data_IF_674482800995
#
_entry.id   IF_674482800995
#
_cell.length_a   1.000
_cell.length_b   1.000
_cell.length_c   1.000
_cell.angle_alpha   90.00
_cell.angle_beta   90.00
_cell.angle_gamma   90.00
#
_symmetry.space_group_name_H-M   'P 1'
#
loop_
_entity.id
_entity.type
_entity.pdbx_description
1 polymer ?
#
# COMPACT_ATOMS: atom_id res chain seq x y z
N UNK A 1 -33.31 -91.94 -9.38
CA UNK A 1 -33.42 -90.87 -10.34
C UNK A 1 -33.18 -89.51 -9.32
N UNK A 2 -32.01 -88.84 -9.43
CA UNK A 2 -32.00 -87.62 -8.74
C UNK A 2 -31.10 -86.71 -9.87
N UNK A 3 -32.07 -85.92 -9.42
CA UNK A 3 -31.57 -84.55 -10.38
C UNK A 3 -30.71 -83.46 -9.90
N UNK A 4 -29.32 -83.22 -9.91
CA UNK A 4 -28.93 -82.03 -8.99
C UNK A 4 -29.27 -80.69 -9.72
N UNK A 5 -29.90 -80.30 -9.04
CA UNK A 5 -29.85 -78.90 -9.38
C UNK A 5 -28.31 -77.52 -8.91
N UNK A 6 -27.81 -77.04 -9.99
CA UNK A 6 -26.38 -76.60 -9.98
C UNK A 6 -27.62 -74.65 -9.43
N UNK A 7 -27.02 -74.80 -8.80
CA UNK A 7 -27.23 -72.49 -8.69
C UNK A 7 -25.45 -72.08 -8.96
N UNK A 8 -25.60 -71.33 -9.64
CA UNK A 8 -24.94 -70.68 -10.35
C UNK A 8 -24.29 -69.52 -9.05
N UNK A 9 -23.27 -69.06 -8.31
CA UNK A 9 -22.74 -68.10 -7.37
C UNK A 9 -22.62 -67.47 -8.12
N UNK A 10 -23.34 -66.06 -8.00
CA UNK A 10 -23.47 -64.30 -8.83
C UNK A 10 -21.95 -64.04 -7.68
N UNK A 11 -20.98 -63.51 -8.04
CA UNK A 11 -20.14 -62.79 -7.46
C UNK A 11 -20.26 -61.03 -7.75
N UNK A 12 -20.68 -60.61 -6.53
CA UNK A 12 -20.94 -59.21 -6.48
C UNK A 12 -19.56 -58.45 -6.04
N UNK A 13 -18.91 -58.19 -7.30
CA UNK A 13 -17.99 -57.15 -6.88
C UNK A 13 -18.40 -55.61 -6.82
N UNK A 14 -18.29 -55.61 -5.07
CA UNK A 14 -18.02 -53.92 -4.77
C UNK A 14 -16.84 -53.86 -5.30
N UNK A 15 -16.84 -52.32 -6.07
CA UNK A 15 -16.06 -51.56 -6.48
C UNK A 15 -15.96 -50.38 -5.06
N UNK A 16 -15.07 -50.47 -4.42
CA UNK A 16 -14.80 -49.43 -3.49
C UNK A 16 -13.84 -48.75 -4.36
N UNK A 17 -14.43 -47.66 -5.11
CA UNK A 17 -13.64 -46.39 -5.78
C UNK A 17 -14.26 -45.28 -4.62
N UNK A 18 -13.26 -45.14 -3.72
CA UNK A 18 -13.74 -43.82 -2.70
C UNK A 18 -12.51 -43.46 -1.75
N UNK A 19 -11.14 -44.43 -2.12
CA UNK A 19 -10.12 -43.71 -1.59
C UNK A 19 -8.61 -43.56 -1.66
N UNK A 20 -8.93 -42.74 -3.16
CA UNK A 20 -7.36 -42.19 -3.98
C UNK A 20 -8.33 -40.40 -3.94
N UNK A 21 -9.21 -40.04 -3.75
CA UNK A 21 -9.00 -38.73 -4.16
C UNK A 21 -9.01 -37.66 -2.66
N UNK A 22 -9.10 -38.15 -1.28
CA UNK A 22 -8.49 -37.77 -0.21
C UNK A 22 -7.39 -37.47 0.06
N UNK A 23 -6.32 -38.21 0.05
CA UNK A 23 -5.20 -38.22 -0.03
C UNK A 23 -4.46 -37.63 -0.74
N UNK A 24 -5.27 -37.59 -2.03
CA UNK A 24 -4.39 -36.38 -3.57
C UNK A 24 -4.46 -34.57 -2.16
N UNK A 25 -5.57 -33.97 -1.88
CA UNK A 25 -6.11 -33.62 -1.43
C UNK A 25 -4.82 -33.13 -0.26
N UNK A 26 -4.69 -33.81 0.39
CA UNK A 26 -4.42 -33.54 1.92
C UNK A 26 -2.82 -33.90 1.65
N UNK A 27 -2.03 -34.84 0.44
CA UNK A 27 -0.47 -34.21 0.20
C UNK A 27 -0.33 -33.00 -0.89
N UNK A 28 -1.23 -32.70 -1.42
CA UNK A 28 -1.10 -30.71 -2.24
C UNK A 28 -1.37 -30.33 -1.09
N UNK A 29 -1.99 -30.24 0.09
CA UNK A 29 -1.96 -29.26 1.30
C UNK A 29 -1.16 -29.29 1.80
N UNK A 30 -0.30 -30.83 2.54
CA UNK A 30 0.80 -30.47 3.11
C UNK A 30 2.26 -30.34 1.91
N UNK A 31 2.03 -30.63 0.96
CA UNK A 31 3.29 -29.69 0.08
C UNK A 31 2.96 -28.38 0.22
N UNK A 32 1.80 -28.00 0.13
CA UNK A 32 1.47 -26.35 0.09
C UNK A 32 2.02 -25.37 1.43
N UNK A 33 1.76 -26.42 2.70
CA UNK A 33 2.55 -26.15 3.64
C UNK A 33 3.82 -26.30 3.78
N UNK A 34 4.45 -27.15 3.24
CA UNK A 34 6.06 -27.56 3.45
C UNK A 34 6.54 -26.65 1.89
N UNK A 35 6.27 -25.95 1.29
CA UNK A 35 6.44 -25.14 0.47
C UNK A 35 6.67 -23.96 0.75
N UNK A 36 5.98 -23.47 2.04
CA UNK A 36 5.57 -22.24 2.93
C UNK A 36 6.72 -21.40 3.20
N UNK A 37 7.70 -21.96 3.69
CA UNK A 37 9.35 -21.71 3.83
C UNK A 37 10.14 -20.96 3.59
N UNK A 38 10.08 -21.18 2.15
CA UNK A 38 11.08 -19.94 1.17
C UNK A 38 10.43 -19.74 0.07
N UNK A 39 9.38 -19.43 0.14
CA UNK A 39 8.08 -18.68 -0.82
C UNK A 39 7.26 -17.59 -0.42
N UNK A 40 7.45 -17.57 0.86
CA UNK A 40 6.49 -16.81 1.56
C UNK A 40 6.79 -15.14 1.60
N UNK A 41 8.51 -14.88 0.88
CA UNK A 41 8.88 -13.69 0.88
C UNK A 41 8.74 -12.63 -0.44
N UNK A 42 8.50 -13.97 -1.18
CA UNK A 42 8.72 -13.77 -2.82
C UNK A 42 6.72 -13.62 -3.01
N UNK A 43 6.11 -14.00 -2.43
CA UNK A 43 4.43 -14.03 -2.49
C UNK A 43 4.23 -12.86 -1.84
N UNK A 44 4.91 -12.43 -0.31
CA UNK A 44 4.16 -11.26 0.42
C UNK A 44 4.73 -10.09 -0.30
N UNK A 45 5.39 -10.32 -1.51
CA UNK A 45 6.25 -8.83 -2.42
C UNK A 45 5.12 -8.69 -3.73
N UNK A 46 4.61 -9.92 -4.19
CA UNK A 46 3.56 -9.81 -5.21
C UNK A 46 2.37 -9.29 -4.67
N UNK A 47 2.22 -9.42 -3.35
CA UNK A 47 0.48 -9.32 -2.98
C UNK A 47 0.88 -8.22 -2.94
N UNK A 48 1.91 -7.40 -2.49
CA UNK A 48 2.11 -5.85 -2.05
C UNK A 48 2.25 -5.12 -3.43
N UNK A 49 2.74 -5.84 -4.33
CA UNK A 49 3.19 -5.32 -5.66
C UNK A 49 1.84 -4.94 -6.30
N UNK A 50 1.62 -6.04 -7.03
CA UNK A 50 0.86 -6.58 -7.78
C UNK A 50 -0.63 -7.37 -8.23
N UNK A 51 -0.64 -7.78 -6.72
CA UNK A 51 -2.07 -8.19 -6.49
C UNK A 51 -3.68 -7.32 -5.67
N UNK A 52 -4.02 -8.18 -6.30
CA UNK A 52 -5.50 -7.10 -5.94
C UNK A 52 -5.48 -6.58 -4.40
N UNK A 53 -5.65 -5.81 -4.45
CA UNK A 53 -5.75 -5.09 -3.12
C UNK A 53 -6.67 -5.98 -1.94
N UNK A 54 -8.02 -5.87 -2.16
CA UNK A 54 -8.51 -6.51 -1.14
C UNK A 54 -7.96 -8.06 -0.68
N UNK A 55 -7.98 -9.02 -2.08
CA UNK A 55 -6.96 -10.09 -1.97
C UNK A 55 -6.05 -10.44 -1.21
N UNK A 56 -5.20 -9.14 -1.21
CA UNK A 56 -3.87 -8.64 -0.68
C UNK A 56 -4.46 -8.48 0.73
N UNK A 57 -5.09 -8.02 1.44
CA UNK A 57 -5.99 -7.96 2.60
C UNK A 57 -6.46 -8.85 3.02
N UNK A 58 -7.02 -9.91 2.35
CA UNK A 58 -7.16 -11.25 3.12
C UNK A 58 -6.15 -11.76 3.55
N UNK A 59 -5.37 -12.52 2.48
CA UNK A 59 -4.23 -12.75 2.58
C UNK A 59 -3.19 -12.65 3.56
N UNK A 60 -2.71 -11.12 4.30
CA UNK A 60 -2.60 -10.80 5.09
C UNK A 60 -2.99 -10.83 6.69
N UNK A 61 -4.30 -10.70 6.05
CA UNK A 61 -4.83 -10.63 7.61
C UNK A 61 -5.03 -12.17 7.95
N UNK A 62 -5.30 -13.49 7.49
CA UNK A 62 -4.91 -14.71 7.92
C UNK A 62 -3.74 -15.33 8.29
N UNK A 63 -2.57 -14.50 7.75
CA UNK A 63 -1.42 -14.62 7.79
C UNK A 63 -0.55 -14.25 8.98
N UNK A 64 -1.32 -12.69 9.73
CA UNK A 64 -1.01 -12.27 10.96
C UNK A 64 -1.82 -12.78 11.58
N UNK A 65 -2.82 -13.40 11.84
CA UNK A 65 -3.48 -13.90 12.47
C UNK A 65 -3.05 -15.72 13.22
N UNK A 66 -2.45 -15.73 12.02
CA UNK A 66 -1.55 -17.33 12.52
C UNK A 66 -0.35 -16.94 13.22
N UNK A 67 0.38 -16.08 12.81
CA UNK A 67 1.84 -15.58 13.32
C UNK A 67 1.65 -14.17 13.83
N UNK A 68 1.37 -13.86 14.95
CA UNK A 68 0.33 -12.77 15.33
C UNK A 68 2.35 -11.54 15.85
N UNK A 69 3.31 -12.32 16.54
CA UNK A 69 4.53 -12.06 16.05
C UNK A 69 5.23 -11.69 15.25
N UNK A 70 4.92 -11.58 13.95
CA UNK A 70 5.36 -11.04 12.53
C UNK A 70 4.92 -9.91 12.65
N UNK A 71 5.93 -8.92 12.72
CA UNK A 71 5.66 -7.61 12.00
C UNK A 71 5.84 -7.26 10.75
N UNK A 72 6.54 -7.93 9.62
CA UNK A 72 6.77 -7.87 8.47
C UNK A 72 5.17 -8.22 7.93
N UNK A 73 4.30 -9.42 8.43
CA UNK A 73 2.96 -9.84 8.15
C UNK A 73 1.89 -8.46 8.51
N UNK A 74 2.14 -7.76 9.88
CA UNK A 74 1.47 -6.84 10.10
C UNK A 74 1.47 -5.67 9.13
N UNK A 75 3.06 -5.61 8.99
CA UNK A 75 3.00 -4.14 7.58
C UNK A 75 2.46 -4.29 5.95
N UNK A 76 2.28 -5.93 6.11
CA UNK A 76 2.11 -6.43 4.87
C UNK A 76 0.46 -5.75 5.15
N UNK A 77 -0.62 -6.06 5.84
CA UNK A 77 -1.95 -5.75 6.20
C UNK A 77 -1.87 -4.61 5.98
N UNK A 78 -1.13 -3.60 7.06
CA UNK A 78 -1.33 -2.05 6.87
C UNK A 78 -1.35 -1.90 5.58
N UNK A 79 -0.18 -1.74 4.98
CA UNK A 79 0.38 -1.54 3.63
C UNK A 79 -0.92 -2.09 2.59
N UNK A 80 -1.82 -3.13 2.41
CA UNK A 80 -2.72 -3.41 1.55
C UNK A 80 -3.77 -2.87 1.56
N UNK A 81 -4.26 -2.50 2.98
CA UNK A 81 -5.28 -1.47 3.36
C UNK A 81 -5.45 -0.21 3.52
N UNK A 82 -3.98 0.31 3.04
CA UNK A 82 -3.59 1.54 2.11
C UNK A 82 -3.96 1.58 1.01
N UNK A 83 -3.53 0.34 -0.05
CA UNK A 83 -3.78 0.30 -1.77
C UNK A 83 -5.66 0.15 -1.51
N UNK A 84 -6.03 -1.13 -0.48
CA UNK A 84 -7.33 -1.15 -0.80
C UNK A 84 -8.52 -0.04 -0.36
N UNK A 85 -7.80 1.10 -0.27
CA UNK A 85 -8.71 2.79 0.29
C UNK A 85 -9.51 2.33 1.80
N UNK A 86 -8.79 1.49 2.26
CA UNK A 86 -9.51 1.27 3.96
C UNK A 86 -8.70 1.90 5.11
N UNK A 87 -9.07 3.59 4.87
CA UNK A 87 -7.72 4.19 5.27
C UNK A 87 -8.40 4.38 7.01
N UNK A 88 -9.15 3.96 7.63
CA UNK A 88 -9.97 3.71 9.41
C UNK A 88 -9.29 2.39 9.49
N UNK A 89 -9.01 1.25 8.86
CA UNK A 89 -8.60 -0.16 9.21
C UNK A 89 -7.35 0.41 8.55
N UNK A 90 -6.45 0.27 8.37
CA UNK A 90 -5.26 1.20 7.89
C UNK A 90 -4.50 1.86 9.13
N UNK A 91 -5.16 3.10 9.39
CA UNK A 91 -5.18 3.52 10.67
C UNK A 91 -4.86 2.33 12.05
N UNK A 92 -5.74 1.59 12.32
CA UNK A 92 -5.62 0.41 13.26
C UNK A 92 -4.61 -0.64 12.68
N UNK A 93 -4.74 -1.14 12.03
CA UNK A 93 -3.37 -1.81 11.40
C UNK A 93 -1.87 -1.17 11.33
N UNK A 94 -1.92 0.42 11.50
CA UNK A 94 -0.67 0.53 11.46
C UNK A 94 -0.07 0.97 12.80
N UNK A 95 -1.46 1.28 13.94
CA UNK A 95 -1.10 1.55 15.75
C UNK A 95 -0.61 0.43 15.48
N UNK A 96 -0.90 -0.65 15.61
CA UNK A 96 -0.42 -2.28 15.94
C UNK A 96 0.81 -2.32 15.96
N UNK A 97 1.20 -1.85 14.44
CA UNK A 97 2.34 -2.33 14.22
C UNK A 97 3.62 -1.20 14.91
N UNK A 98 2.98 0.44 15.13
CA UNK A 98 3.75 1.11 15.71
C UNK A 98 3.82 0.54 17.27
N UNK A 99 2.87 -0.42 17.80
CA UNK A 99 2.94 -0.68 19.08
C UNK A 99 3.61 -1.71 19.29
N UNK A 100 4.30 -2.67 18.49
CA UNK A 100 5.00 -3.42 18.36
C UNK A 100 6.49 -3.56 18.77
N UNK A 101 7.19 -4.56 19.63
CA UNK A 101 8.57 -4.36 20.01
C UNK A 101 9.42 -4.22 19.26
N UNK A 102 9.31 -4.48 17.97
CA UNK A 102 10.28 -4.58 16.68
C UNK A 102 9.88 -2.92 15.86
N UNK A 103 9.06 -2.00 16.03
CA UNK A 103 8.72 -0.99 15.25
C UNK A 103 9.90 -0.32 15.11
N UNK A 104 9.97 1.10 14.30
CA UNK A 104 10.79 1.34 14.21
C UNK A 104 10.13 2.91 13.43
N UNK A 105 10.69 3.96 13.31
CA UNK A 105 10.39 5.29 13.48
C UNK A 105 9.83 5.10 11.80
N UNK A 106 10.35 4.31 10.83
CA UNK A 106 9.68 4.89 9.75
C UNK A 106 8.55 3.61 9.94
N UNK A 107 7.88 2.79 10.56
CA UNK A 107 6.36 2.60 10.99
C UNK A 107 5.55 3.71 11.55
N UNK A 108 6.35 4.46 12.13
CA UNK A 108 5.43 5.59 12.66
C UNK A 108 5.59 7.00 11.66
N UNK A 109 6.14 7.10 10.62
CA UNK A 109 5.80 7.73 9.82
C UNK A 109 4.67 7.00 8.78
N UNK A 110 5.21 5.80 8.27
CA UNK A 110 3.62 5.00 8.02
C UNK A 110 2.21 5.27 8.71
N UNK A 111 2.01 5.48 10.26
CA UNK A 111 0.94 5.47 10.92
C UNK A 111 0.81 6.84 10.28
N UNK A 112 1.78 7.63 10.31
CA UNK A 112 1.02 9.68 10.02
C UNK A 112 0.63 9.56 8.72
N UNK A 113 1.11 9.02 7.94
CA UNK A 113 0.73 8.58 6.45
C UNK A 113 -0.97 8.32 6.50
N UNK A 114 -0.94 7.22 6.97
CA UNK A 114 -2.71 6.37 7.72
C UNK A 114 -3.43 7.55 8.33
N UNK A 115 -3.19 8.47 9.10
CA UNK A 115 -3.57 9.41 9.70
C UNK A 115 -3.97 10.57 8.87
N UNK A 116 -3.30 10.69 7.78
CA UNK A 116 -3.55 11.91 6.75
C UNK A 116 -4.31 11.24 5.90
N UNK A 117 -4.54 10.32 5.52
CA UNK A 117 -5.08 9.29 5.08
C UNK A 117 -6.51 9.34 4.99
N UNK A 118 -6.72 9.31 6.93
CA UNK A 118 -7.97 9.55 6.94
C UNK A 118 -8.75 10.63 7.55
N UNK A 119 -8.01 11.84 7.63
CA UNK A 119 -8.18 13.25 7.50
C UNK A 119 -8.16 13.46 8.81
N UNK A 120 -7.14 12.61 9.84
CA UNK A 120 -6.97 12.78 10.99
C UNK A 120 -5.56 13.26 11.40
N UNK A 121 -5.51 14.56 11.22
CA UNK A 121 -4.31 15.87 10.98
C UNK A 121 -3.74 15.85 11.94
N UNK A 122 -4.55 15.99 13.23
CA UNK A 122 -3.91 16.47 14.98
C UNK A 122 -3.07 15.19 14.94
N UNK A 123 -3.23 13.64 14.82
CA UNK A 123 -3.06 12.79 15.41
C UNK A 123 -1.89 12.09 14.36
N UNK A 124 -1.65 12.65 12.88
CA UNK A 124 -0.75 12.77 12.52
C UNK A 124 0.27 14.01 12.91
N UNK A 125 0.34 14.61 12.87
CA UNK A 125 1.04 15.97 13.49
C UNK A 125 1.75 15.47 15.15
N UNK A 126 0.74 14.85 16.13
CA UNK A 126 1.19 14.38 16.86
C UNK A 126 2.42 12.76 16.65
N UNK A 127 2.29 12.17 15.72
CA UNK A 127 2.88 10.89 15.38
C UNK A 127 4.25 11.33 15.00
N UNK A 128 4.20 12.33 14.14
CA UNK A 128 4.89 12.67 13.32
C UNK A 128 5.87 13.77 14.48
N UNK A 129 5.42 14.33 15.22
CA UNK A 129 6.24 15.29 15.80
C UNK A 129 7.16 14.05 17.47
N UNK A 130 6.96 12.92 17.72
CA UNK A 130 7.23 11.88 18.04
C UNK A 130 8.00 10.95 17.83
N UNK A 131 8.56 11.48 16.30
CA UNK A 131 10.05 10.39 15.92
C UNK A 131 11.04 11.35 15.84
N UNK A 132 12.28 10.89 16.39
CA UNK A 132 13.00 11.30 16.56
C UNK A 132 13.84 12.15 15.58
N UNK A 133 14.41 13.61 15.77
CA UNK A 133 14.96 14.66 14.44
C UNK A 133 15.87 13.83 13.82
N UNK A 134 16.29 13.18 14.30
CA UNK A 134 17.49 12.01 13.62
C UNK A 134 17.40 11.65 11.92
N UNK A 135 16.11 11.26 12.55
CA UNK A 135 15.00 10.51 11.09
C UNK A 135 14.62 11.11 9.86
N UNK A 136 15.85 11.35 9.77
CA UNK A 136 15.56 12.76 8.11
C UNK A 136 15.74 11.75 7.05
N UNK A 137 13.90 11.48 6.82
CA UNK A 137 13.41 10.49 5.18
C UNK A 137 12.82 11.63 4.73
N UNK A 138 12.51 11.63 3.18
CA UNK A 138 11.56 12.55 2.48
C UNK A 138 10.55 12.27 2.65
N UNK A 139 10.24 11.12 3.11
CA UNK A 139 9.03 10.86 3.29
C UNK A 139 8.12 11.46 4.66
N UNK A 140 9.04 11.47 5.76
CA UNK A 140 8.50 12.32 6.62
C UNK A 140 8.18 13.76 6.36
N UNK A 141 9.57 15.14 5.94
CA UNK A 141 9.43 15.45 5.61
C UNK A 141 8.27 16.40 4.64
N UNK A 142 8.14 15.60 3.79
CA UNK A 142 6.85 15.62 2.93
C UNK A 142 5.42 15.82 3.55
N UNK A 143 5.12 14.60 4.86
CA UNK A 143 4.28 14.46 5.67
C UNK A 143 3.84 15.82 6.46
N UNK A 144 5.22 16.12 7.34
CA UNK A 144 4.93 17.07 7.74
C UNK A 144 4.31 18.43 7.20
N UNK A 145 5.03 18.58 5.77
CA UNK A 145 4.60 19.91 4.85
C UNK A 145 2.85 19.49 4.86
N UNK A 146 2.16 18.05 4.39
CA UNK A 146 1.37 18.23 4.30
C UNK A 146 0.56 18.84 5.48
N UNK A 147 0.73 18.22 7.14
CA UNK A 147 0.52 18.80 8.20
C UNK A 147 0.20 20.20 7.99
N UNK A 148 1.45 20.98 7.79
CA UNK A 148 1.48 21.94 8.24
C UNK A 148 0.62 22.74 6.93
N UNK A 149 0.35 22.08 5.53
CA UNK A 149 -0.46 22.75 4.79
C UNK A 149 -1.78 22.88 5.42
N UNK A 150 -2.48 21.67 6.14
CA UNK A 150 -3.81 21.95 6.66
C UNK A 150 -3.89 22.44 7.93
N UNK A 151 -2.85 23.31 8.05
CA UNK A 151 -2.68 24.31 9.38
C UNK A 151 -2.74 25.88 8.68
N UNK A 152 -2.59 26.13 7.39
CA UNK A 152 -2.35 27.06 6.55
C UNK A 152 -0.98 27.87 6.93
N UNK A 153 0.27 26.59 7.76
CA UNK A 153 1.18 27.22 7.87
C UNK A 153 2.04 27.09 6.36
N UNK A 154 1.89 27.84 5.71
CA UNK A 154 2.29 27.75 4.12
C UNK A 154 3.54 27.99 3.71
N UNK A 155 4.55 28.83 4.86
CA UNK A 155 6.04 29.03 4.61
C UNK A 155 6.54 27.73 5.20
N UNK A 156 6.12 27.44 6.38
CA UNK A 156 6.55 25.97 6.95
C UNK A 156 6.64 25.03 6.08
N UNK A 157 5.25 24.56 5.08
CA UNK A 157 4.93 23.90 4.44
C UNK A 157 5.76 23.64 3.43
N UNK A 158 6.24 24.88 2.55
CA UNK A 158 7.35 25.27 2.02
C UNK A 158 8.64 24.92 2.31
N UNK A 159 9.04 25.07 3.36
CA UNK A 159 10.63 24.68 4.28
C UNK A 159 10.42 23.36 3.82
N UNK A 160 9.69 22.05 4.79
CA UNK A 160 9.59 21.14 4.62
C UNK A 160 9.39 20.01 2.96
N UNK A 161 8.65 20.95 2.22
CA UNK A 161 8.49 20.53 1.13
C UNK A 161 9.63 20.48 0.10
N UNK A 162 10.60 21.71 0.47
CA UNK A 162 12.16 21.94 0.08
C UNK A 162 12.60 20.74 0.55
N UNK A 163 13.25 20.61 1.81
CA UNK A 163 13.96 19.97 2.51
C UNK A 163 13.55 18.09 1.99
N UNK A 164 12.34 17.87 2.10
CA UNK A 164 12.23 16.62 0.98
C UNK A 164 12.51 16.50 -0.66
N UNK A 165 12.51 17.46 -1.31
CA UNK A 165 12.80 17.37 -2.41
C UNK A 165 14.34 16.83 -2.15
N UNK A 166 15.26 17.73 -1.69
CA UNK A 166 16.82 17.32 -1.35
C UNK A 166 17.04 15.92 -1.32
N UNK A 167 16.23 15.19 -0.33
CA UNK A 167 16.40 13.98 0.56
C UNK A 167 15.65 12.68 -0.30
N UNK A 168 15.23 12.90 -1.15
CA UNK A 168 15.10 11.95 -2.38
C UNK A 168 15.52 11.94 -4.47
N UNK A 169 15.95 11.07 -4.89
CA UNK A 169 16.48 10.60 -6.34
C UNK A 169 15.17 10.88 -7.06
N UNK A 170 14.34 10.89 -6.33
CA UNK A 170 12.71 10.35 -7.18
C UNK A 170 11.94 11.34 -6.98
N UNK A 171 12.10 12.77 -7.15
CA UNK A 171 11.21 13.61 -6.21
C UNK A 171 9.67 13.81 -6.65
N UNK A 172 9.19 13.39 -8.13
CA UNK A 172 8.01 13.50 -8.37
C UNK A 172 6.88 14.06 -7.86
N UNK A 173 6.61 13.16 -6.84
CA UNK A 173 5.45 12.65 -5.66
C UNK A 173 5.18 13.88 -4.54
N UNK A 174 6.89 14.38 -4.12
CA UNK A 174 7.04 15.52 -3.20
C UNK A 174 6.60 17.38 -4.18
N UNK A 175 6.97 16.79 -5.64
CA UNK A 175 6.84 18.51 -6.20
C UNK A 175 5.51 17.88 -6.47
N UNK A 176 4.68 17.31 -7.06
CA UNK A 176 3.24 17.04 -7.17
C UNK A 176 2.55 17.37 -5.73
N UNK A 177 2.79 17.55 -4.61
CA UNK A 177 2.09 17.74 -3.22
C UNK A 177 2.52 18.77 -3.18
N UNK A 178 3.46 19.30 -3.04
CA UNK A 178 3.85 20.95 -3.10
C UNK A 178 3.05 21.73 -4.11
N UNK A 179 3.20 21.46 -5.35
CA UNK A 179 2.10 22.27 -6.56
C UNK A 179 0.59 22.48 -6.13
N UNK A 180 0.33 20.96 -5.71
CA UNK A 180 -1.26 20.71 -4.88
C UNK A 180 -1.08 22.02 -3.85
N UNK A 181 -0.52 22.18 -2.85
CA UNK A 181 -0.63 23.29 -1.75
C UNK A 181 -0.49 24.38 -2.33
N UNK A 182 0.94 24.92 -3.73
CA UNK A 182 0.64 26.39 -4.15
C UNK A 182 -0.67 26.40 -4.89
N UNK A 183 -1.48 25.66 -5.76
CA UNK A 183 -2.57 25.63 -6.59
C UNK A 183 -3.94 25.46 -5.43
N UNK A 184 -4.03 24.98 -4.10
CA UNK A 184 -5.02 24.98 -3.15
C UNK A 184 -4.90 26.71 -2.31
N UNK A 185 -3.59 27.44 -2.18
CA UNK A 185 -3.66 28.75 -1.78
C UNK A 185 -3.80 30.02 -2.64
N UNK A 186 -4.39 29.64 -4.10
CA UNK A 186 -3.93 30.69 -4.99
C UNK A 186 -2.39 30.46 -5.79
N UNK A 187 -1.51 30.39 -5.54
CA UNK A 187 -0.74 30.66 -6.17
C UNK A 187 -0.26 29.64 -7.53
N UNK A 188 -0.95 30.30 -8.18
CA UNK A 188 -1.06 29.12 -9.65
C UNK A 188 0.34 29.15 -10.41
N UNK A 189 0.91 30.28 -10.44
CA UNK A 189 2.07 29.94 -11.33
C UNK A 189 2.99 29.00 -10.70
N UNK A 190 3.01 29.12 -9.42
CA UNK A 190 3.88 28.32 -8.93
C UNK A 190 3.65 26.92 -8.74
N UNK A 191 2.13 26.73 -8.64
CA UNK A 191 1.84 25.75 -8.55
C UNK A 191 2.02 24.82 -10.20
N UNK A 192 1.66 25.75 -11.42
CA UNK A 192 2.37 25.26 -12.99
C UNK A 192 3.95 24.38 -12.66
N UNK A 193 4.71 25.73 -11.90
CA UNK A 193 5.93 25.29 -11.77
C UNK A 193 6.43 23.76 -11.47
N UNK A 194 5.88 23.20 -10.07
CA UNK A 194 5.99 22.23 -9.46
C UNK A 194 5.57 21.07 -10.20
N UNK A 195 4.35 21.47 -10.70
CA UNK A 195 3.87 20.11 -11.96
C UNK A 195 4.59 20.02 -12.57
N UNK A 196 5.17 20.58 -13.41
CA UNK A 196 5.52 20.12 -14.68
C UNK A 196 7.41 20.15 -13.91
N UNK A 197 8.03 20.48 -12.52
CA UNK A 197 8.86 19.77 -12.08
C UNK A 197 8.52 18.37 -11.92
N UNK A 198 7.22 17.81 -11.10
CA UNK A 198 6.77 16.73 -10.74
C UNK A 198 6.98 15.67 -11.93
N UNK A 199 6.64 16.64 -13.70
CA UNK A 199 6.56 15.34 -14.82
C UNK A 199 7.93 15.67 -15.14
N UNK A 200 9.06 16.57 -15.37
CA UNK A 200 10.50 16.06 -15.59
C UNK A 200 11.09 14.93 -14.90
N UNK A 201 10.29 15.02 -13.40
CA UNK A 201 11.08 13.48 -12.84
C UNK A 201 10.29 12.45 -13.05
N UNK A 202 8.89 12.54 -13.13
CA UNK A 202 8.20 11.33 -14.09
C UNK A 202 6.61 11.77 -14.78
N UNK A 203 7.36 11.54 -16.15
CA UNK A 203 6.33 12.22 -17.02
C UNK A 203 5.10 11.22 -16.88
N UNK A 204 4.79 10.34 -16.81
CA UNK A 204 3.54 9.02 -16.41
C UNK A 204 2.97 9.30 -15.14
N UNK A 205 3.18 10.33 -14.45
CA UNK A 205 2.26 10.75 -13.10
C UNK A 205 0.97 11.48 -13.48
N UNK A 206 0.50 10.83 -13.69
CA UNK A 206 -1.19 11.10 -13.83
C UNK A 206 -1.76 11.80 -13.68
N UNK A 207 -1.27 12.11 -11.24
CA UNK A 207 -1.75 13.42 -10.72
C UNK A 207 -1.44 14.10 -11.62
N UNK A 208 0.25 14.41 -11.09
CA UNK A 208 0.48 15.77 -11.98
C UNK A 208 -0.09 16.49 -13.08
N UNK A 209 0.10 15.57 -13.89
CA UNK A 209 -0.92 16.06 -15.43
C UNK A 209 -2.18 16.65 -15.52
N UNK A 210 -3.09 16.20 -14.46
CA UNK A 210 -4.49 16.70 -13.63
C UNK A 210 -3.98 18.15 -13.08
N UNK A 211 -3.15 18.01 -11.91
CA UNK A 211 -3.39 19.14 -10.95
C UNK A 211 -2.42 20.26 -12.11
N UNK A 212 -1.51 19.97 -13.16
CA UNK A 212 -1.05 20.53 -14.55
C UNK A 212 -1.92 21.77 -14.81
N UNK A 213 -3.26 20.58 -15.78
CA UNK A 213 -4.15 21.63 -16.25
C UNK A 213 -4.94 21.80 -15.35
N UNK A 214 -5.65 21.78 -13.93
CA UNK A 214 -6.07 22.74 -12.92
C UNK A 214 -5.42 24.47 -12.62
N UNK A 215 -4.52 23.87 -12.69
CA UNK A 215 -3.34 25.25 -12.63
C UNK A 215 -3.47 26.24 -13.67
N UNK A 216 -2.91 25.75 -15.33
CA UNK A 216 -2.87 26.32 -16.33
C UNK A 216 -4.61 27.08 -16.87
N UNK A 217 -5.93 25.74 -16.34
CA UNK A 217 -6.90 26.70 -16.31
C UNK A 217 -7.22 28.05 -15.74
N UNK A 218 -7.01 27.72 -14.32
CA UNK A 218 -7.07 29.12 -12.92
C UNK A 218 -5.95 30.21 -13.85
N UNK A 219 -5.21 29.85 -14.74
CA UNK A 219 -4.78 30.82 -15.35
C UNK A 219 -4.84 31.87 -16.60
N UNK A 220 -6.12 30.84 -17.00
CA UNK A 220 -6.70 30.75 -18.42
C UNK A 220 -5.73 30.15 -19.89
N UNK A 221 -4.55 29.33 -19.27
CA UNK A 221 -3.61 28.89 -20.42
C UNK A 221 -4.02 27.62 -21.35
N UNK A 222 -4.94 28.05 -21.89
CA UNK A 222 -5.71 26.91 -22.40
C UNK A 222 -5.13 25.83 -23.59
N UNK A 223 -4.20 26.88 -24.37
CA UNK A 223 -3.50 26.47 -25.41
C UNK A 223 -2.11 25.75 -25.33
N UNK A 224 -1.95 25.92 -24.29
CA UNK A 224 -0.16 24.86 -23.51
C UNK A 224 -0.85 23.28 -23.91
N UNK A 225 0.41 22.37 -24.08
CA UNK A 225 0.23 21.28 -23.64
C UNK A 225 0.92 20.91 -22.54
N UNK A 226 -0.16 19.64 -22.15
CA UNK A 226 0.40 18.96 -21.20
C UNK A 226 1.64 18.77 -20.43
N UNK A 227 1.97 18.31 -21.95
CA UNK A 227 3.77 17.66 -21.97
C UNK A 227 4.31 18.28 -23.40
N UNK A 228 5.37 18.66 -23.08
CA UNK A 228 6.41 18.46 -24.53
C UNK A 228 6.95 16.97 -24.74
N UNK A 229 6.65 16.39 -25.68
CA UNK A 229 7.20 15.47 -26.40
C UNK A 229 7.96 16.17 -26.70
N UNK A 230 9.30 15.88 -25.94
CA UNK A 230 10.85 15.74 -26.47
C UNK A 230 11.20 14.31 -27.05
#
# INVERSE_FOLDING_TARGET
MRQLFMIPAVLAAAFTLSACDQSGEQEVERALQDLNVVDETNLNDVFLTVGDPDEAVSYFTRASNNDPGRIDLMRGLAKSLIRARRNTEAVSAWTAVAEHTEATDSDRVELADAYIRANRWDEAAATLNSIPPTHETYKRYRLEAMVADSKEQWDKADSFYQTAVGLTTTPASVYNNWGFSKLTRGAYPDAERMFTDALRHNDGLFTAKNNLILARGAQRKYDLPVITMT
#
